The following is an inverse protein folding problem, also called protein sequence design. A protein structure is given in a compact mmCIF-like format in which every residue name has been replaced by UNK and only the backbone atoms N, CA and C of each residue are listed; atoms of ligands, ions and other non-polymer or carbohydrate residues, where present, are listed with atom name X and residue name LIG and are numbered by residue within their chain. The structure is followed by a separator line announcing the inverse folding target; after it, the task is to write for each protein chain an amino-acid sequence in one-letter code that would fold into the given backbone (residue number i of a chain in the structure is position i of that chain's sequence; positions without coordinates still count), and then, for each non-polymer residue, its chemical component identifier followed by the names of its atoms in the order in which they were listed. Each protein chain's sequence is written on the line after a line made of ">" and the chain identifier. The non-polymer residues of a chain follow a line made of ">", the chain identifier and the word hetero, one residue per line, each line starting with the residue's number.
data_IF_409943562102
#
_entry.id   IF_409943562102
#
_cell.length_a   1.000
_cell.length_b   1.000
_cell.length_c   1.000
_cell.angle_alpha   90.00
_cell.angle_beta   90.00
_cell.angle_gamma   90.00
#
_symmetry.space_group_name_H-M   'P 1'
#
loop_
_entity.id
_entity.type
_entity.pdbx_description
1 polymer ?
#
# COMPACT_ATOMS: atom_id res chain seq x y z
N UNK A 1 8.12 3.89 -16.10
CA UNK A 1 7.38 2.17 -16.62
C UNK A 1 8.58 1.46 -16.15
N UNK A 2 8.12 0.52 -14.72
CA UNK A 2 8.49 0.21 -13.81
C UNK A 2 7.78 -0.78 -13.26
N UNK A 3 8.27 -2.55 -13.52
CA UNK A 3 7.43 -3.71 -13.50
C UNK A 3 7.92 -4.67 -12.33
N UNK A 4 7.69 -4.64 -11.45
CA UNK A 4 7.69 -5.82 -10.04
C UNK A 4 6.54 -6.82 -9.77
N UNK A 5 6.62 -8.00 -9.14
CA UNK A 5 5.76 -8.78 -9.07
C UNK A 5 6.56 -9.34 -7.27
N UNK A 6 5.37 -9.59 -6.76
CA UNK A 6 5.35 -10.04 -5.45
C UNK A 6 4.86 -11.84 -5.63
N UNK A 7 5.28 -12.80 -4.13
CA UNK A 7 4.28 -13.72 -4.19
C UNK A 7 4.32 -13.90 -2.80
N UNK A 8 3.09 -13.70 -1.85
CA UNK A 8 3.10 -14.58 -0.91
C UNK A 8 4.20 -15.43 0.21
N UNK A 9 4.46 -15.38 1.26
CA UNK A 9 5.59 -16.44 1.67
C UNK A 9 4.63 -17.21 2.07
N UNK A 10 3.26 -17.37 2.31
CA UNK A 10 2.38 -18.51 2.70
C UNK A 10 1.20 -18.14 1.61
N UNK A 11 0.96 -19.66 1.49
CA UNK A 11 -0.72 -19.62 0.74
C UNK A 11 -0.06 -19.50 -1.08
N UNK A 12 -1.14 -19.46 -1.87
CA UNK A 12 -0.95 -19.34 -3.31
C UNK A 12 -1.40 -17.81 -3.78
N UNK A 13 -0.59 -17.49 -4.75
CA UNK A 13 -0.78 -15.77 -5.35
C UNK A 13 0.42 -15.44 -5.80
N UNK A 14 0.51 -14.37 -7.06
CA UNK A 14 0.99 -13.28 -7.39
C UNK A 14 0.24 -12.22 -7.63
N UNK A 15 0.77 -11.00 -7.46
CA UNK A 15 0.93 -9.59 -7.43
C UNK A 15 1.93 -9.43 -9.14
N UNK A 16 1.43 -8.90 -10.03
CA UNK A 16 2.11 -7.85 -10.67
C UNK A 16 1.69 -6.44 -10.66
N UNK A 17 2.85 -5.93 -10.50
CA UNK A 17 2.59 -4.29 -10.47
C UNK A 17 3.14 -3.28 -11.44
N UNK A 18 2.97 -2.57 -12.38
CA UNK A 18 3.78 -1.56 -13.09
C UNK A 18 3.45 -0.12 -12.04
N UNK A 19 4.89 0.32 -12.60
CA UNK A 19 4.88 1.53 -11.48
C UNK A 19 5.14 2.28 -12.13
N UNK A 20 5.07 3.79 -12.74
CA UNK A 20 5.10 4.87 -13.53
C UNK A 20 5.48 6.29 -12.39
N UNK A 21 6.82 7.11 -12.38
CA UNK A 21 7.25 7.75 -12.13
C UNK A 21 7.42 9.02 -13.02
N UNK A 22 5.90 10.09 -12.66
CA UNK A 22 5.86 11.62 -13.59
C UNK A 22 6.07 12.72 -13.11
N UNK A 23 6.25 13.25 -13.60
CA UNK A 23 6.92 15.03 -13.26
C UNK A 23 5.75 15.73 -12.46
N UNK A 24 4.42 14.84 -12.45
CA UNK A 24 2.73 15.12 -12.03
C UNK A 24 2.68 14.25 -10.57
N UNK A 25 3.41 13.45 -10.35
CA UNK A 25 3.14 12.67 -9.15
C UNK A 25 3.57 11.15 -10.24
N UNK A 26 2.67 9.66 -9.22
CA UNK A 26 3.58 8.60 -9.44
C UNK A 26 1.85 8.04 -9.49
N UNK A 27 2.14 6.75 -10.19
CA UNK A 27 1.01 5.88 -10.82
C UNK A 27 1.77 4.33 -10.83
N UNK A 28 0.45 4.01 -10.14
CA UNK A 28 0.25 2.18 -9.96
C UNK A 28 -0.77 1.90 -10.31
N UNK A 29 -0.60 0.55 -11.15
CA UNK A 29 -1.42 -0.39 -11.73
C UNK A 29 -1.25 -1.67 -11.43
N UNK A 30 -2.21 -2.18 -11.09
CA UNK A 30 -1.79 -3.75 -10.14
C UNK A 30 -2.55 -4.79 -10.77
N UNK A 31 -2.76 -6.04 -10.82
CA UNK A 31 -3.70 -7.19 -11.08
C UNK A 31 -2.91 -8.35 -9.86
N UNK A 32 -3.58 -8.66 -9.10
CA UNK A 32 -3.05 -10.28 -8.07
C UNK A 32 -4.43 -10.66 -8.36
N UNK A 33 -4.14 -11.82 -8.10
CA UNK A 33 -4.57 -13.60 -7.30
C UNK A 33 -4.55 -13.85 -6.59
N UNK A 34 -4.80 -13.82 -4.93
CA UNK A 34 -4.26 -14.69 -4.21
C UNK A 34 -5.62 -15.14 -3.20
N UNK A 35 -5.31 -15.40 -2.02
CA UNK A 35 -6.29 -15.98 -0.99
C UNK A 35 -6.38 -15.56 0.66
N UNK A 36 -7.59 -15.54 1.03
CA UNK A 36 -8.01 -14.82 2.05
C UNK A 36 -9.04 -15.48 2.71
N UNK A 37 -8.77 -15.92 3.94
CA UNK A 37 -9.95 -16.38 5.03
C UNK A 37 -10.69 -17.61 4.40
N UNK A 38 -9.78 -18.50 3.54
CA UNK A 38 -10.23 -19.65 3.00
C UNK A 38 -10.67 -19.45 1.65
N UNK A 39 -10.72 -18.29 1.23
CA UNK A 39 -11.76 -17.61 -0.05
C UNK A 39 -10.56 -17.06 -1.50
N UNK A 40 -10.37 -17.69 -2.57
CA UNK A 40 -9.67 -17.19 -3.05
C UNK A 40 -10.34 -15.96 -4.34
N UNK A 41 -9.43 -14.85 -4.64
CA UNK A 41 -10.17 -13.44 -5.18
C UNK A 41 -9.21 -13.29 -6.47
N UNK A 42 -9.55 -12.60 -6.87
CA UNK A 42 -8.47 -11.98 -8.09
C UNK A 42 -8.64 -10.17 -8.10
N UNK A 43 -7.67 -8.75 -7.46
CA UNK A 43 -7.83 -8.47 -7.36
C UNK A 43 -6.93 -7.49 -8.33
N UNK A 44 -8.07 -6.00 -9.05
CA UNK A 44 -6.93 -5.15 -10.08
C UNK A 44 -7.13 -3.48 -9.20
N UNK A 45 -6.16 -3.03 -9.02
CA UNK A 45 -6.41 -1.55 -8.71
C UNK A 45 -5.45 -0.71 -9.16
N UNK A 46 -6.06 0.58 -8.74
CA UNK A 46 -5.17 1.58 -9.51
C UNK A 46 -4.76 3.05 -8.05
N UNK A 47 -3.59 3.07 -8.17
CA UNK A 47 -3.54 4.10 -6.82
C UNK A 47 -2.46 5.27 -8.02
N UNK A 48 -2.71 6.63 -7.73
CA UNK A 48 -2.40 7.63 -7.64
C UNK A 48 -1.94 8.61 -6.87
N UNK A 49 -0.09 9.02 -6.39
CA UNK A 49 -0.08 9.72 -5.91
C UNK A 49 0.60 11.36 -6.26
N UNK A 50 0.26 12.55 -5.77
CA UNK A 50 1.10 13.94 -5.83
C UNK A 50 2.69 13.70 -5.86
N UNK A 51 3.53 14.37 -6.56
CA UNK A 51 5.15 14.44 -6.15
C UNK A 51 5.44 14.22 -4.68
N UNK A 52 4.54 14.67 -3.82
CA UNK A 52 5.18 14.30 -2.31
C UNK A 52 4.32 12.74 -2.00
N UNK A 53 4.21 11.90 -2.57
CA UNK A 53 3.78 10.48 -2.31
C UNK A 53 2.68 10.90 -1.41
N UNK A 54 1.44 11.85 -1.58
CA UNK A 54 0.29 12.01 -1.10
C UNK A 54 -0.75 10.68 -2.03
N UNK A 55 -1.76 10.52 -1.30
CA UNK A 55 -2.36 9.30 -1.97
C UNK A 55 -3.39 10.18 -2.38
N UNK A 56 -3.93 10.40 -3.85
CA UNK A 56 -5.07 11.21 -4.71
C UNK A 56 -5.73 10.68 -5.02
N UNK A 57 -6.00 9.26 -5.40
CA UNK A 57 -7.28 8.38 -5.99
C UNK A 57 -6.44 6.70 -5.70
N UNK A 58 -7.29 5.98 -5.08
CA UNK A 58 -7.48 4.91 -4.96
C UNK A 58 -8.79 4.22 -5.63
N UNK A 59 -8.49 3.08 -6.53
CA UNK A 59 -9.69 2.54 -7.44
C UNK A 59 -9.16 0.89 -7.22
N UNK A 60 -9.85 0.31 -6.90
CA UNK A 60 -10.26 -1.33 -6.52
C UNK A 60 -11.48 -1.86 -6.77
N UNK A 61 -10.70 -3.15 -7.93
CA UNK A 61 -11.96 -3.71 -7.89
C UNK A 61 -11.91 -5.45 -7.99
N UNK A 62 -12.33 -5.77 -7.02
CA UNK A 62 -12.35 -7.48 -7.06
C UNK A 62 -13.28 -8.18 -8.03
N UNK A 63 -12.79 -9.19 -8.85
CA UNK A 63 -13.19 -10.09 -9.93
C UNK A 63 -14.88 -11.05 -9.24
N UNK A 64 -15.60 -10.21 -10.13
CA UNK A 64 -17.24 -10.82 -9.67
C UNK A 64 -17.25 -10.13 -8.46
N UNK A 65 -17.17 -9.06 -7.95
CA UNK A 65 -16.97 -8.48 -6.34
C UNK A 65 -17.14 -7.06 -6.36
N UNK A 66 -16.91 -6.43 -4.68
CA UNK A 66 -17.35 -5.37 -4.83
C UNK A 66 -16.34 -4.32 -5.75
N UNK A 67 -16.55 -3.02 -5.48
CA UNK A 67 -15.59 -1.64 -6.39
C UNK A 67 -15.88 -0.73 -5.29
N UNK A 68 -14.08 -0.29 -5.17
CA UNK A 68 -13.95 1.03 -4.44
C UNK A 68 -13.48 1.76 -4.83
N UNK A 69 -13.99 2.77 -5.14
CA UNK A 69 -13.38 4.37 -5.61
C UNK A 69 -13.09 5.29 -4.21
N UNK A 70 -12.05 6.05 -3.84
CA UNK A 70 -11.35 7.01 -2.88
C UNK A 70 -10.87 7.80 -3.61
N UNK A 71 -11.03 9.43 -3.25
CA UNK A 71 -10.87 10.51 -3.35
C UNK A 71 -9.72 11.53 -2.21
N UNK A 72 -8.11 11.44 -2.39
CA UNK A 72 -8.24 11.93 -1.47
C UNK A 72 -7.60 13.50 -1.90
N UNK A 73 -7.76 14.40 -1.11
CA UNK A 73 -6.52 15.68 -1.13
C UNK A 73 -4.95 16.07 -1.29
N UNK A 74 -4.64 14.84 -0.21
CA UNK A 74 -3.51 14.87 0.02
C UNK A 74 -3.16 16.34 1.24
N UNK A 75 -4.06 16.19 1.98
CA UNK A 75 -4.13 17.19 2.93
C UNK A 75 -5.44 16.19 4.50
N UNK A 76 -5.27 14.95 4.00
CA UNK A 76 -6.09 14.40 5.38
C UNK A 76 -7.76 14.21 5.02
N UNK A 77 -7.85 15.09 3.62
CA UNK A 77 -9.56 14.61 3.54
C UNK A 77 -9.80 13.72 2.57
N UNK A 78 -10.92 12.62 2.77
CA UNK A 78 -11.16 11.79 2.08
C UNK A 78 -12.48 11.83 1.31
N UNK A 79 -13.15 11.00 -0.20
CA UNK A 79 -14.22 11.37 -0.44
C UNK A 79 -14.69 9.74 -1.41
N UNK A 80 -15.54 9.26 -1.11
CA UNK A 80 -15.81 7.97 -2.36
C UNK A 80 -16.24 8.51 -3.42
N UNK A 81 -16.23 7.56 -4.43
CA UNK A 81 -16.58 7.45 -5.97
C UNK A 81 -17.81 8.39 -6.35
N UNK A 82 -18.60 8.52 -5.21
CA UNK A 82 -19.52 8.90 -5.38
C UNK A 82 -19.98 11.11 -4.39
N UNK A 83 -18.44 10.99 -4.37
CA UNK A 83 -18.09 12.59 -3.00
C UNK A 83 -18.78 12.73 -2.20
N UNK A 84 -19.57 11.52 -1.37
CA UNK A 84 -19.29 11.67 0.18
C UNK A 84 -18.16 11.42 0.85
N UNK A 85 -18.07 12.65 2.03
CA UNK A 85 -16.90 12.80 2.60
C UNK A 85 -16.87 11.73 3.86
N UNK A 86 -15.85 11.35 3.59
CA UNK A 86 -15.35 10.14 4.90
C UNK A 86 -14.42 10.60 5.87
N UNK A 87 -15.45 11.25 7.13
CA UNK A 87 -15.18 11.81 8.59
C UNK A 87 -14.01 11.15 8.87
N UNK A 88 -14.48 9.42 8.96
CA UNK A 88 -13.55 8.65 9.91
C UNK A 88 -12.31 8.24 9.50
N UNK A 89 -12.24 9.17 7.90
CA UNK A 89 -10.68 8.68 7.53
C UNK A 89 -9.73 10.28 7.97
N UNK A 90 -10.35 11.09 8.67
CA UNK A 90 -9.47 12.51 8.80
C UNK A 90 -8.29 12.32 9.16
N UNK A 91 -7.08 12.81 8.67
CA UNK A 91 -5.98 13.05 9.27
C UNK A 91 -5.32 11.62 8.35
N UNK A 92 -5.62 11.00 7.76
CA UNK A 92 -5.27 10.15 7.16
C UNK A 92 -4.48 9.99 5.71
N UNK A 93 -3.63 10.28 5.40
CA UNK A 93 -2.14 10.74 4.13
C UNK A 93 -2.24 9.24 3.29
N UNK A 94 -2.07 8.57 3.59
CA UNK A 94 -1.47 6.86 2.84
C UNK A 94 -3.14 6.05 3.37
N UNK A 95 -2.48 5.42 2.22
CA UNK A 95 -3.74 4.15 1.64
C UNK A 95 -2.61 2.84 2.49
N UNK A 96 -3.59 1.56 2.97
CA UNK A 96 -2.88 0.52 2.99
C UNK A 96 -4.03 -0.67 2.76
N UNK A 97 -3.40 -1.33 1.22
CA UNK A 97 -4.13 -2.78 0.61
C UNK A 97 -3.53 -3.48 1.39
N UNK A 98 -4.69 -4.64 1.67
CA UNK A 98 -3.87 -5.42 2.97
C UNK A 98 -3.26 -6.18 2.04
N UNK A 99 -3.67 -6.56 0.72
CA UNK A 99 -3.26 -7.60 -0.15
C UNK A 99 -1.84 -7.76 -0.66
N UNK A 100 -1.00 -6.44 -0.75
CA UNK A 100 -0.12 -6.05 -1.44
C UNK A 100 0.86 -5.16 -0.19
N UNK A 101 2.43 -5.22 -0.88
CA UNK A 101 3.36 -4.83 0.00
C UNK A 101 3.69 -3.23 -0.65
N UNK A 102 3.01 -2.83 -1.95
CA UNK A 102 3.65 -2.06 -2.29
C UNK A 102 2.96 -0.50 -1.71
N UNK A 103 2.13 -0.42 -1.02
CA UNK A 103 1.46 0.56 -0.36
C UNK A 103 2.06 0.66 0.82
N UNK A 104 3.46 -0.19 1.76
CA UNK A 104 4.24 0.53 2.37
C UNK A 104 4.82 1.45 1.97
N UNK A 105 5.60 1.60 0.49
CA UNK A 105 5.95 2.56 -0.11
C UNK A 105 5.46 4.39 0.14
N UNK A 106 4.64 4.36 -0.23
CA UNK A 106 3.87 5.49 0.36
C UNK A 106 4.24 6.25 1.57
N UNK A 107 4.56 5.71 2.80
CA UNK A 107 5.05 6.36 3.93
C UNK A 107 6.37 6.14 4.18
N UNK A 108 6.71 5.44 3.29
CA UNK A 108 8.08 5.37 3.34
C UNK A 108 8.84 6.36 2.81
N UNK A 109 8.48 6.83 1.44
CA UNK A 109 8.57 8.33 0.30
C UNK A 109 8.08 9.25 0.72
N UNK A 110 6.67 9.18 1.49
CA UNK A 110 6.45 10.72 1.81
C UNK A 110 6.95 11.08 3.22
N UNK A 111 7.17 10.03 4.27
CA UNK A 111 7.84 10.34 5.22
C UNK A 111 9.51 11.06 5.33
N UNK A 112 10.04 10.24 4.56
CA UNK A 112 11.94 10.63 4.31
C UNK A 112 12.66 10.36 5.95
N UNK A 113 11.95 9.83 6.57
CA UNK A 113 12.61 9.52 7.65
C UNK A 113 14.11 9.64 8.31
N UNK A 114 15.27 9.80 8.62
CA UNK A 114 15.91 9.93 9.14
C UNK A 114 16.39 8.91 9.72
N UNK A 115 17.79 8.25 9.51
CA UNK A 115 18.52 6.95 10.24
C UNK A 115 17.98 7.23 11.77
N UNK A 116 17.08 6.06 12.30
CA UNK A 116 16.64 5.83 13.31
C UNK A 116 15.63 7.01 14.34
N UNK A 117 14.88 7.80 13.31
CA UNK A 117 13.65 8.95 13.27
C UNK A 117 12.65 7.46 12.87
N UNK A 118 11.16 7.06 14.20
CA UNK A 118 10.03 6.90 13.97
C UNK A 118 8.97 7.98 13.89
N UNK A 119 7.73 7.90 13.03
CA UNK A 119 6.57 8.46 13.14
C UNK A 119 5.33 7.32 13.38
N UNK A 120 4.35 7.81 14.06
CA UNK A 120 3.27 6.87 13.69
C UNK A 120 2.17 7.89 12.73
N UNK A 121 1.72 7.07 12.17
CA UNK A 121 0.29 7.92 11.25
C UNK A 121 -0.54 7.35 11.20
N UNK A 122 -1.94 7.81 11.01
CA UNK A 122 -3.18 7.22 10.49
C UNK A 122 -3.13 7.05 8.87
N UNK A 123 -3.14 5.47 8.88
CA UNK A 123 -3.72 4.98 7.45
C UNK A 123 -5.05 4.77 7.10
N UNK A 124 -5.79 4.84 5.89
CA UNK A 124 -6.87 4.48 5.00
C UNK A 124 -6.57 2.88 4.59
N UNK A 125 -6.93 2.06 5.98
CA UNK A 125 -6.53 0.50 5.55
C UNK A 125 -7.67 -0.08 4.41
N UNK A 126 -7.60 -0.84 3.86
CA UNK A 126 -8.58 -1.32 2.88
C UNK A 126 -8.40 -3.05 2.86
N UNK A 127 -9.62 -3.53 3.46
CA UNK A 127 -9.61 -4.79 3.65
C UNK A 127 -9.54 -5.66 2.06
N UNK A 128 -9.04 -6.76 1.97
CA UNK A 128 -9.68 -7.73 0.89
C UNK A 128 -10.41 -9.00 1.41
N UNK A 129 -11.32 -9.87 0.67
CA UNK A 129 -11.55 -9.41 -0.35
C UNK A 129 -12.96 -8.48 -0.37
N UNK A 130 -13.05 -7.81 0.89
CA UNK A 130 -14.27 -7.05 1.03
C UNK A 130 -14.68 -6.18 0.77
N UNK A 131 -13.19 -5.43 0.61
CA UNK A 131 -13.40 -3.64 0.67
C UNK A 131 -13.63 -3.23 1.44
N UNK A 132 -13.51 -3.46 2.97
CA UNK A 132 -14.41 -2.33 3.95
C UNK A 132 -13.21 -1.67 3.94
N UNK A 133 -13.28 -0.15 4.12
CA UNK A 133 -12.65 0.87 4.94
C UNK A 133 -12.33 1.52 6.01
N UNK A 134 -11.11 1.35 6.54
CA UNK A 134 -11.03 1.80 8.32
C UNK A 134 -9.83 2.79 8.58
N UNK A 135 -9.89 3.70 9.30
CA UNK A 135 -8.72 3.97 10.20
C UNK A 135 -8.07 2.82 10.90
N UNK A 136 -6.55 2.78 10.57
CA UNK A 136 -6.22 2.02 11.55
C UNK A 136 -4.25 3.16 11.83
N UNK A 137 -3.82 2.95 13.26
CA UNK A 137 -2.78 3.08 13.15
C UNK A 137 -1.47 2.32 12.97
N UNK A 138 -0.67 2.68 12.35
CA UNK A 138 0.71 1.99 12.09
C UNK A 138 2.12 3.25 12.50
N UNK A 139 3.00 2.32 12.47
CA UNK A 139 4.72 3.52 12.91
C UNK A 139 5.85 2.69 11.87
N UNK A 140 6.28 4.31 11.26
CA UNK A 140 7.54 3.70 10.26
C UNK A 140 9.08 3.89 11.28
N UNK A 141 9.77 2.98 11.31
CA UNK A 141 11.33 3.84 11.70
C UNK A 141 12.01 3.78 10.87
N UNK A 142 12.99 4.39 10.05
CA UNK A 142 13.83 4.25 9.35
C UNK A 142 15.01 3.33 10.36
N UNK A 143 15.60 2.17 9.49
CA UNK A 143 17.17 1.76 10.14
C UNK A 143 18.26 2.37 9.42
N UNK A 144 17.85 1.78 8.24
CA UNK A 144 18.63 2.34 7.31
C UNK A 144 18.15 3.29 5.85
N UNK A 145 18.35 4.25 5.39
CA UNK A 145 17.90 5.60 4.73
C UNK A 145 17.74 4.76 3.34
N UNK A 146 16.35 4.99 2.96
CA UNK A 146 16.24 4.51 1.35
C UNK A 146 16.40 3.05 1.02
N UNK A 147 16.31 1.90 2.34
CA UNK A 147 17.21 0.60 1.98
C UNK A 147 16.22 -0.60 2.80
N UNK A 148 16.40 -0.10 4.33
CA UNK A 148 15.53 -0.63 5.77
C UNK A 148 14.70 0.06 6.50
N UNK A 149 13.78 -0.18 6.32
CA UNK A 149 12.89 0.17 7.95
C UNK A 149 11.83 -1.25 8.19
N UNK A 150 11.18 -0.64 9.77
CA UNK A 150 10.57 -1.33 10.75
C UNK A 150 9.51 -0.79 10.76
N UNK A 151 8.28 -1.79 10.01
CA UNK A 151 7.05 -1.15 10.06
C UNK A 151 6.48 -1.88 11.48
N UNK A 152 5.44 -1.36 11.97
CA UNK A 152 4.54 -1.39 13.20
C UNK A 152 2.92 -1.49 13.13
N UNK A 153 2.24 -2.46 13.04
CA UNK A 153 0.91 -2.58 13.21
C UNK A 153 0.52 -1.96 14.47
N UNK A 154 0.33 -0.58 14.75
CA UNK A 154 -0.30 -0.73 16.71
C UNK A 154 -1.28 -1.32 17.40
N UNK A 155 -2.16 -1.42 16.12
CA UNK A 155 -3.63 -2.47 17.21
C UNK A 155 -3.40 -3.51 16.66
N UNK A 156 -2.19 -4.37 16.22
CA UNK A 156 -2.57 -5.77 16.00
C UNK A 156 -1.08 -6.07 16.74
N UNK A 157 -0.14 -5.57 16.95
CA UNK A 157 1.35 -5.20 17.68
C UNK A 157 2.06 -6.07 16.80
N UNK A 158 1.96 -6.13 15.65
CA UNK A 158 2.75 -6.79 14.74
C UNK A 158 3.72 -5.95 13.94
N UNK A 159 5.09 -6.29 14.16
CA UNK A 159 6.10 -5.63 13.42
C UNK A 159 7.10 -6.64 12.51
N UNK A 160 7.65 -5.98 11.67
CA UNK A 160 8.37 -6.30 10.26
C UNK A 160 9.46 -5.53 9.67
N UNK A 161 10.74 -6.24 9.69
CA UNK A 161 11.87 -5.27 8.82
C UNK A 161 11.90 -5.52 7.47
N UNK A 162 11.31 -4.28 6.89
CA UNK A 162 11.46 -4.41 5.29
C UNK A 162 12.50 -3.85 4.59
N UNK A 163 12.77 -4.91 3.49
CA UNK A 163 13.66 -4.06 2.93
C UNK A 163 13.08 -3.29 1.80
N UNK A 164 13.60 -2.25 1.36
CA UNK A 164 13.17 -1.77 -0.12
C UNK A 164 14.34 -1.45 -0.95
N UNK A 165 14.43 -1.27 -2.41
CA UNK A 165 15.23 -0.43 -3.53
C UNK A 165 15.24 0.78 -3.37
N UNK A 166 15.81 1.69 -4.16
CA UNK A 166 16.18 2.61 -4.90
C UNK A 166 14.37 3.41 -5.06
N UNK A 167 13.58 2.69 -5.31
CA UNK A 167 12.02 3.24 -5.60
C UNK A 167 11.62 3.31 -4.28
N UNK A 168 11.87 2.55 -3.57
CA UNK A 168 10.81 2.61 -1.93
C UNK A 168 10.34 1.46 -2.17
N UNK A 169 9.74 0.81 -3.12
CA UNK A 169 9.43 -0.74 -3.73
C UNK A 169 9.99 -1.62 -2.71
N UNK A 170 8.89 -2.57 -1.56
CA UNK A 170 9.34 -3.48 -0.98
C UNK A 170 9.87 -4.63 -1.69
N UNK A 171 11.25 -5.37 -1.27
CA UNK A 171 12.44 -6.54 -1.83
C UNK A 171 11.56 -7.54 -0.67
N UNK A 172 11.65 -7.60 0.44
CA UNK A 172 11.17 -8.42 1.06
C UNK A 172 10.30 -8.05 2.19
N UNK A 173 9.36 -8.45 2.51
CA UNK A 173 8.31 -8.21 3.88
C UNK A 173 8.48 -9.74 4.49
N UNK A 174 8.98 -9.72 5.53
CA UNK A 174 9.05 -11.19 6.10
C UNK A 174 7.60 -11.96 6.58
N UNK A 175 7.72 -12.79 6.57
CA UNK A 175 6.26 -13.99 6.88
C UNK A 175 5.07 -13.33 5.98
N UNK A 176 5.20 -12.02 5.16
CA UNK A 176 3.79 -11.56 4.55
C UNK A 176 4.16 -11.89 3.12
N UNK A 177 5.36 -11.29 2.44
CA UNK A 177 5.81 -11.29 0.86
C UNK A 177 7.24 -11.10 0.64
N UNK A 178 7.53 -11.55 -0.85
CA UNK A 178 8.60 -11.75 -1.61
C UNK A 178 8.79 -10.90 -2.75
N UNK A 179 9.51 -10.17 -3.53
CA UNK A 179 9.37 -9.95 -4.26
C UNK A 179 10.15 -10.66 -5.48
N UNK A 180 9.47 -11.31 -6.61
CA UNK A 180 10.06 -12.29 -7.61
C UNK A 180 10.40 -11.41 -8.72
N UNK A 181 11.60 -12.04 -9.14
CA UNK A 181 12.11 -11.44 -10.59
C UNK A 181 11.09 -12.22 -11.53
N UNK A 182 10.99 -11.32 -12.85
CA UNK A 182 10.18 -11.62 -13.80
C UNK A 182 10.25 -13.13 -14.26
N UNK A 183 8.97 -13.33 -14.82
CA UNK A 183 9.10 -14.85 -15.40
C UNK A 183 10.22 -14.86 -16.87
N UNK A 184 11.51 -15.91 -16.67
CA UNK A 184 12.18 -15.84 -18.23
C UNK A 184 11.35 -16.46 -18.84
#
# INVERSE_FOLDING_TARGET
>A
MREVRWTPEEGEGVEHLAFDARVDGFYAESVLVGERDDRAYGLMYRVKCDPQWRTLHAWLKVTGGPELELHGDGEGNWRDGHGLVLTSLAGCIDIDIAATPFTNTLPIRRLQLAKGARESIGVVFISTPDLQVSRVEQAYTCIEPDSEYRYEGIDTGFAAELKVDEDGLVIDYPMMFTRTLPLV
#
